data_IF_934160265060
#
_entry.id   IF_934160265060
#
_cell.length_a   1.000
_cell.length_b   1.000
_cell.length_c   1.000
_cell.angle_alpha   90.00
_cell.angle_beta   90.00
_cell.angle_gamma   90.00
#
_symmetry.space_group_name_H-M   'P 1'
#
loop_
_entity.id
_entity.type
_entity.pdbx_description
1 polymer ?
#
# COMPACT_ATOMS: atom_id res chain seq x y z
N UNK A 1 16.42 -3.53 6.95
CA UNK A 1 14.85 -3.09 6.14
C UNK A 1 13.77 -2.64 7.19
N UNK A 2 13.28 -2.01 7.40
CA UNK A 2 11.60 -1.57 8.22
C UNK A 2 10.70 -1.97 7.37
N UNK A 3 9.93 -2.92 8.37
CA UNK A 3 8.15 -3.47 7.72
C UNK A 3 7.57 -2.00 8.53
N UNK A 4 6.70 -1.61 8.64
CA UNK A 4 5.10 -1.24 9.22
C UNK A 4 4.06 -1.45 8.73
N UNK A 5 3.02 -2.08 9.62
CA UNK A 5 1.72 -1.88 9.44
C UNK A 5 1.02 -0.80 9.69
N UNK A 6 0.24 0.02 9.33
CA UNK A 6 -0.02 1.21 9.15
C UNK A 6 -1.71 1.01 9.34
N UNK A 7 -2.25 0.91 10.55
CA UNK A 7 -4.05 1.83 10.57
C UNK A 7 -4.52 3.13 10.60
N UNK A 8 -5.16 3.38 9.29
CA UNK A 8 -5.64 4.57 9.01
C UNK A 8 -7.17 4.63 8.82
N UNK A 9 -7.41 5.91 8.94
CA UNK A 9 -9.03 6.38 8.65
C UNK A 9 -8.74 6.81 6.96
N UNK A 10 -9.49 6.56 5.87
CA UNK A 10 -9.64 6.36 4.56
C UNK A 10 -11.35 7.14 5.19
N UNK A 11 -11.19 8.66 4.34
CA UNK A 11 -12.25 9.54 4.32
C UNK A 11 -12.82 9.05 3.21
N UNK A 12 -12.12 8.51 1.96
CA UNK A 12 -13.05 7.75 0.49
C UNK A 12 -14.14 6.94 0.97
N UNK A 13 -13.58 5.40 1.50
CA UNK A 13 -14.04 4.62 2.44
C UNK A 13 -15.32 4.81 3.22
N UNK A 14 -14.90 6.03 4.33
CA UNK A 14 -15.65 5.30 5.26
C UNK A 14 -15.19 4.84 6.70
N UNK A 15 -14.16 4.37 6.32
CA UNK A 15 -13.47 3.39 7.28
C UNK A 15 -12.05 2.72 7.82
N UNK A 16 -11.07 2.79 8.74
CA UNK A 16 -10.25 2.47 9.07
C UNK A 16 -9.74 1.32 8.21
N UNK A 17 -9.02 1.65 7.59
CA UNK A 17 -8.07 0.60 6.58
C UNK A 17 -6.74 0.25 7.09
N UNK A 18 -5.66 -0.90 6.56
CA UNK A 18 -4.89 -1.20 6.75
C UNK A 18 -4.07 -0.99 5.79
N UNK A 19 -2.37 -1.07 5.84
CA UNK A 19 -1.77 -0.98 4.85
C UNK A 19 -0.54 -1.48 5.04
N UNK A 20 0.42 -2.27 4.50
CA UNK A 20 1.61 -2.81 5.07
C UNK A 20 2.72 -2.01 3.88
N UNK A 21 3.73 -1.40 4.30
CA UNK A 21 4.99 -0.42 3.75
C UNK A 21 6.10 -1.31 4.12
N UNK A 22 7.16 -1.39 3.55
CA UNK A 22 8.41 -1.82 3.42
C UNK A 22 9.17 -0.74 2.84
N UNK A 23 10.29 -0.18 4.23
CA UNK A 23 10.97 0.79 3.68
C UNK A 23 12.36 0.48 3.49
N UNK A 24 13.48 1.16 2.49
CA UNK A 24 14.64 1.16 1.88
C UNK A 24 15.35 1.13 3.26
N UNK A 25 16.60 0.06 3.50
CA UNK A 25 17.87 0.71 4.36
C UNK A 25 18.66 1.43 3.56
N UNK A 26 18.91 2.12 2.71
CA UNK A 26 19.65 2.28 1.59
C UNK A 26 19.36 3.18 0.01
N UNK A 27 20.38 4.16 0.16
CA UNK A 27 19.86 4.94 -0.68
C UNK A 27 19.46 6.58 -0.40
N UNK A 28 19.06 7.60 -0.89
CA UNK A 28 18.85 8.81 -0.21
C UNK A 28 17.26 9.20 -1.16
N UNK A 29 16.56 9.79 -0.08
CA UNK A 29 14.96 9.77 -0.44
C UNK A 29 15.13 11.48 -1.57
N UNK A 30 13.97 11.69 -2.13
CA UNK A 30 12.60 10.93 -2.78
C UNK A 30 12.99 9.17 -2.91
N UNK A 31 12.37 8.06 -2.30
CA UNK A 31 12.22 7.04 -2.54
C UNK A 31 11.37 6.79 -4.21
N UNK A 32 11.75 6.20 -4.81
CA UNK A 32 10.98 5.66 -5.41
C UNK A 32 9.76 4.28 -5.07
N UNK A 33 8.70 4.44 -5.16
CA UNK A 33 7.56 3.74 -4.87
C UNK A 33 6.59 3.30 -5.78
N UNK A 34 6.89 1.68 -5.17
CA UNK A 34 6.06 0.48 -5.66
C UNK A 34 4.93 0.36 -5.46
N UNK A 35 3.61 0.55 -5.89
CA UNK A 35 2.26 0.16 -5.38
C UNK A 35 1.95 -1.58 -5.54
N UNK A 36 2.33 -2.41 -4.93
CA UNK A 36 1.86 -4.06 -5.10
C UNK A 36 0.71 -4.19 -4.60
N UNK A 37 -0.38 -4.49 -5.47
CA UNK A 37 -1.71 -4.90 -5.34
C UNK A 37 -1.94 -6.41 -4.82
N UNK A 38 -2.66 -6.66 -3.76
CA UNK A 38 -3.32 -8.09 -4.25
C UNK A 38 -4.54 -8.80 -4.70
N UNK A 39 -4.12 -9.65 -5.13
CA UNK A 39 -5.53 -10.74 -6.11
C UNK A 39 -7.26 -10.17 -4.85
N UNK A 40 -7.57 -11.02 -5.91
CA UNK A 40 -9.64 -11.58 -5.04
C UNK A 40 -9.18 -12.20 -3.79
N UNK A 41 -9.74 -12.04 -3.06
CA UNK A 41 -9.45 -12.42 -1.35
C UNK A 41 -8.86 -12.42 -0.42
N UNK A 42 -7.45 -11.82 -0.94
CA UNK A 42 -6.74 -11.24 -0.08
C UNK A 42 -7.11 -10.52 0.51
N UNK A 43 -5.56 -9.65 1.18
CA UNK A 43 -5.74 -8.61 1.64
C UNK A 43 -3.97 -7.63 2.15
N UNK A 44 -3.86 -6.91 2.21
CA UNK A 44 -2.43 -5.83 2.70
C UNK A 44 -1.15 -6.90 3.17
N UNK A 45 -1.25 -8.08 3.77
CA UNK A 45 -0.38 -8.99 4.57
C UNK A 45 -0.05 -10.25 3.53
N UNK A 46 -0.66 -10.24 2.00
CA UNK A 46 -0.29 -11.45 1.39
C UNK A 46 0.93 -11.53 0.89
N UNK A 47 1.25 -10.41 0.72
CA UNK A 47 2.67 -10.90 -0.37
C UNK A 47 4.06 -10.85 0.66
N UNK A 48 3.42 -10.34 1.74
CA UNK A 48 4.93 -10.33 2.78
C UNK A 48 4.60 -12.13 3.40
N UNK A 49 3.33 -12.20 3.18
CA UNK A 49 2.87 -14.09 3.97
C UNK A 49 3.00 -15.02 2.90
N UNK A 50 3.00 -14.71 1.80
CA UNK A 50 3.24 -15.74 0.17
C UNK A 50 4.99 -15.67 -0.71
N UNK A 51 5.00 -14.92 -0.84
CA UNK A 51 6.53 -14.51 -1.22
C UNK A 51 7.77 -13.85 -0.23
N UNK A 52 8.59 -14.15 -0.88
CA UNK A 52 9.86 -13.13 -0.15
C UNK A 52 10.26 -11.75 -0.35
N UNK A 53 9.21 -10.95 -0.69
CA UNK A 53 8.73 -9.55 -1.74
C UNK A 53 10.36 -8.51 -0.21
N UNK A 54 10.64 -8.75 0.93
CA UNK A 54 11.50 -7.72 1.50
C UNK A 54 13.11 -8.32 0.97
N UNK A 55 13.27 -10.22 0.94
CA UNK A 55 14.46 -10.61 0.48
C UNK A 55 14.24 -9.67 -1.20
N UNK A 56 13.86 -9.22 -2.02
CA UNK A 56 14.31 -9.38 -3.38
C UNK A 56 14.64 -7.94 -3.48
N UNK A 57 13.86 -7.37 -2.37
CA UNK A 57 13.93 -5.56 -2.52
C UNK A 57 15.03 -4.97 -1.99
N UNK A 58 15.59 -5.83 -0.86
CA UNK A 58 16.57 -5.75 0.23
C UNK A 58 17.57 -4.37 -0.06
N UNK A 59 18.37 -4.52 -1.80
CA UNK A 59 19.23 -3.71 -1.69
C UNK A 59 18.72 -2.47 -2.60
N UNK A 60 17.41 -1.84 -2.60
CA UNK A 60 16.69 -1.50 -3.50
C UNK A 60 16.58 0.00 -2.85
N UNK A 61 17.09 1.13 -3.60
CA UNK A 61 16.75 2.64 -2.81
C UNK A 61 14.49 2.71 -3.23
N UNK A 62 13.87 1.63 -2.80
CA UNK A 62 12.65 1.47 -3.17
C UNK A 62 11.48 1.33 -1.90
N UNK A 63 10.73 1.75 -1.99
CA UNK A 63 9.40 1.99 -0.73
C UNK A 63 8.52 1.10 -1.56
N UNK A 64 7.96 -0.15 -1.15
CA UNK A 64 6.77 -1.43 -1.63
C UNK A 64 5.73 -1.16 -0.38
N UNK A 65 4.75 -0.41 -1.53
CA UNK A 65 3.25 -0.10 -0.10
C UNK A 65 2.54 -1.41 -0.95
N UNK A 66 1.60 -2.28 0.10
CA UNK A 66 0.68 -2.79 0.12
C UNK A 66 -0.39 -2.77 0.89
N UNK A 67 -1.51 -2.06 0.26
CA UNK A 67 -2.93 -1.49 0.27
C UNK A 67 -3.70 -2.88 0.35
N UNK A 68 -4.57 -2.87 0.98
CA UNK A 68 -5.67 -3.29 1.20
C UNK A 68 -7.01 -2.64 0.20
N UNK A 69 -7.01 -3.89 -0.70
CA UNK A 69 -8.45 -2.98 -1.81
C UNK A 69 -9.58 -3.75 -1.49
N UNK A 70 -9.87 -4.89 -0.25
CA UNK A 70 -10.40 -5.78 -0.19
C UNK A 70 -11.31 -6.68 -1.75
N UNK A 71 -12.54 -7.01 -1.83
CA UNK A 71 -12.89 -7.69 -2.86
C UNK A 71 -13.39 -6.71 -3.93
N UNK A 72 -13.02 -5.06 -3.67
CA UNK A 72 -13.73 -3.90 -4.59
C UNK A 72 -13.00 -3.76 -6.00
N UNK A 73 -11.86 -4.88 -6.43
CA UNK A 73 -11.73 -4.85 -7.92
C UNK A 73 -10.58 -3.51 -8.43
N UNK A 74 -10.35 -2.94 -7.17
CA UNK A 74 -9.96 -1.75 -7.59
C UNK A 74 -10.64 -0.94 -8.50
N UNK A 75 -12.19 -1.10 -8.35
CA UNK A 75 -13.10 0.34 -8.89
C UNK A 75 -13.83 1.24 -8.37
N UNK A 76 -14.69 1.84 -8.52
CA UNK A 76 -15.61 2.57 -7.85
C UNK A 76 -17.03 2.03 -8.15
N UNK A 77 -17.55 1.55 -7.38
CA UNK A 77 -19.08 1.11 -7.24
C UNK A 77 -20.04 1.98 -7.65
N UNK A 78 -21.23 2.16 -8.33
CA UNK A 78 -22.24 3.37 -8.56
C UNK A 78 -22.80 3.55 -7.25
N UNK A 79 -23.34 2.42 -6.55
CA UNK A 79 -23.69 2.57 -5.33
C UNK A 79 -22.77 1.77 -4.03
N UNK A 80 -21.59 1.89 -3.90
CA UNK A 80 -20.65 0.97 -2.99
C UNK A 80 -19.69 1.87 -2.76
N UNK A 81 -18.31 1.51 -1.66
CA UNK A 81 -17.18 2.12 -1.44
C UNK A 81 -16.73 2.65 -3.31
N UNK A 82 -16.03 3.74 -3.01
CA UNK A 82 -14.76 4.39 -4.08
C UNK A 82 -13.61 3.85 -3.83
N UNK A 83 -12.96 2.58 -4.44
CA UNK A 83 -12.14 1.63 -4.01
C UNK A 83 -11.00 2.25 -5.39
N UNK A 84 -11.67 2.78 -6.61
CA UNK A 84 -10.09 3.29 -7.55
C UNK A 84 -10.57 4.74 -7.27
N UNK A 85 -10.94 5.25 -6.44
CA UNK A 85 -10.48 6.61 -5.98
C UNK A 85 -9.50 6.63 -4.83
N UNK A 86 -10.10 5.52 -3.50
CA UNK A 86 -9.38 5.22 -2.68
C UNK A 86 -7.17 5.39 -2.91
N UNK A 87 -7.58 4.09 -3.76
CA UNK A 87 -6.08 3.66 -4.17
C UNK A 87 -5.27 4.47 -5.19
N UNK A 88 -6.15 5.57 -5.84
CA UNK A 88 -4.97 6.14 -6.89
C UNK A 88 -5.33 7.86 -6.65
N UNK A 89 -6.10 7.95 -5.56
CA UNK A 89 -5.77 9.44 -4.92
C UNK A 89 -5.57 9.79 -3.39
N UNK A 90 -5.78 8.79 -2.65
CA UNK A 90 -6.64 8.67 -1.18
C UNK A 90 -4.99 8.10 -0.49
N UNK A 91 -4.49 6.96 -0.77
CA UNK A 91 -3.37 6.18 -0.84
C UNK A 91 -2.39 6.83 -1.07
N UNK A 92 -2.26 7.50 -2.21
CA UNK A 92 -1.07 7.97 -2.98
C UNK A 92 -0.39 9.35 -1.98
N UNK A 93 -1.57 9.87 -1.71
CA UNK A 93 -1.71 11.30 -0.76
C UNK A 93 -0.90 11.19 0.72
N UNK A 94 -1.72 10.00 0.88
CA UNK A 94 -1.38 9.56 2.82
C UNK A 94 0.54 9.21 2.14
N UNK A 95 1.02 8.48 1.62
CA UNK A 95 1.99 7.73 1.50
C UNK A 95 2.97 8.84 1.03
N UNK A 96 2.83 9.83 0.15
CA UNK A 96 3.50 10.97 -0.28
C UNK A 96 4.14 12.13 1.24
N UNK A 97 2.72 11.68 2.18
CA UNK A 97 2.78 12.83 3.44
C UNK A 97 3.88 12.00 4.56
N UNK A 98 3.26 10.76 4.36
CA UNK A 98 3.94 10.18 5.65
C UNK A 98 5.04 9.43 5.80
N UNK A 99 5.81 8.71 4.17
CA UNK A 99 6.61 9.10 4.10
C UNK A 99 7.77 9.95 3.39
N UNK A 100 9.55 9.17 3.00
CA UNK A 100 9.91 10.04 1.99
C UNK A 100 9.64 9.46 0.19
N UNK A 101 8.45 9.68 0.19
CA UNK A 101 8.52 8.97 -1.49
C UNK A 101 8.56 9.93 -1.90
#
# INVERSE_FOLDING_TARGET
MSICQIHWFSKILDKTVATTVILPDAGRPPFATYYLLHGLSDDHTIWHRRTRIEWYVRQLPLIVVMPDGYRGFYTNISNGPAYARYISEELVGFIQRTFPA
#
